data_IF_017993005653
#
_entry.id   IF_017993005653
#
_cell.length_a   1.000
_cell.length_b   1.000
_cell.length_c   1.000
_cell.angle_alpha   90.00
_cell.angle_beta   90.00
_cell.angle_gamma   90.00
#
_symmetry.space_group_name_H-M   'P 1'
#
loop_
_entity.id
_entity.type
_entity.pdbx_description
1 polymer ?
#
# COMPACT_ATOMS: atom_id res chain seq x y z
N UNK A 1 20.81 -3.44 -38.24
CA UNK A 1 20.43 -2.27 -38.23
C UNK A 1 18.60 -2.67 -36.99
N UNK A 2 19.52 -2.71 -36.22
CA UNK A 2 18.27 -2.92 -34.85
C UNK A 2 17.43 -1.80 -34.84
N UNK A 3 16.25 -1.17 -34.91
CA UNK A 3 15.25 -0.38 -34.52
C UNK A 3 14.72 -0.56 -33.15
N UNK A 4 15.25 0.46 -32.27
CA UNK A 4 14.24 0.22 -31.02
C UNK A 4 13.33 1.16 -31.05
N UNK A 5 12.54 0.09 -31.13
CA UNK A 5 11.39 1.18 -30.29
C UNK A 5 11.05 1.60 -29.13
N UNK A 6 10.86 2.76 -28.90
CA UNK A 6 11.03 3.76 -27.73
C UNK A 6 9.52 3.30 -27.67
N UNK A 7 9.19 2.78 -26.74
CA UNK A 7 7.71 2.33 -25.95
C UNK A 7 7.44 3.91 -25.09
N UNK A 8 6.35 4.00 -25.44
CA UNK A 8 5.85 5.15 -24.82
C UNK A 8 5.85 4.88 -23.13
N UNK A 9 6.42 5.79 -22.57
CA UNK A 9 6.39 5.99 -21.19
C UNK A 9 5.10 6.84 -21.14
N UNK A 10 3.92 6.47 -19.80
CA UNK A 10 2.95 6.81 -20.11
C UNK A 10 3.56 8.11 -18.78
N UNK A 11 3.57 9.37 -19.50
CA UNK A 11 3.88 10.78 -18.93
C UNK A 11 1.86 10.58 -18.06
N UNK A 12 2.19 10.17 -17.13
CA UNK A 12 0.98 10.64 -16.11
C UNK A 12 1.04 9.96 -15.00
N UNK A 13 2.17 9.87 -14.21
CA UNK A 13 1.81 10.16 -12.65
C UNK A 13 1.74 11.40 -11.83
N UNK A 14 0.54 11.88 -12.13
CA UNK A 14 0.32 13.07 -11.88
C UNK A 14 0.12 12.54 -9.88
N UNK A 15 1.20 12.96 -9.31
CA UNK A 15 1.03 13.21 -7.75
C UNK A 15 -0.11 13.20 -6.99
N UNK A 16 -0.74 12.07 -7.08
CA UNK A 16 -2.41 12.18 -5.93
C UNK A 16 -2.49 13.00 -4.73
N UNK A 17 -0.84 13.34 -4.49
CA UNK A 17 -0.80 13.68 -2.98
C UNK A 17 -0.72 15.35 -2.98
N UNK A 18 -1.14 16.12 -3.91
CA UNK A 18 -0.53 17.27 -4.12
C UNK A 18 -1.58 18.08 -5.32
N UNK A 19 -2.69 18.88 -4.66
CA UNK A 19 -3.80 18.98 -6.03
C UNK A 19 -2.50 20.05 -6.61
N UNK A 20 -3.06 21.10 -7.87
CA UNK A 20 -2.37 21.62 -8.57
C UNK A 20 -1.82 23.07 -8.12
N UNK A 21 -3.09 23.32 -7.39
CA UNK A 21 -2.80 24.74 -6.46
C UNK A 21 -1.33 24.47 -5.68
N UNK A 22 -1.39 23.17 -4.94
CA UNK A 22 -0.24 23.09 -3.88
C UNK A 22 0.89 23.01 -5.06
N UNK A 23 0.98 22.43 -5.89
CA UNK A 23 2.24 22.20 -6.65
C UNK A 23 2.79 23.05 -7.52
N UNK A 24 2.19 24.62 -7.37
CA UNK A 24 2.50 25.21 -7.83
C UNK A 24 3.30 26.45 -6.91
N UNK A 25 2.12 26.21 -5.38
CA UNK A 25 2.87 27.18 -4.62
C UNK A 25 4.30 26.75 -3.83
N UNK A 26 4.32 25.05 -4.41
CA UNK A 26 5.24 24.18 -3.76
C UNK A 26 6.62 24.36 -4.73
N UNK A 27 6.53 24.56 -6.02
CA UNK A 27 7.50 24.72 -7.00
C UNK A 27 7.41 26.59 -6.83
N UNK A 28 6.99 27.36 -6.68
CA UNK A 28 7.32 28.45 -5.84
C UNK A 28 8.17 28.73 -4.59
N UNK A 29 8.02 27.98 -3.79
CA UNK A 29 8.51 27.62 -2.64
C UNK A 29 9.95 27.18 -2.57
N UNK A 30 10.38 26.18 -3.59
CA UNK A 30 11.86 25.58 -4.05
C UNK A 30 12.16 27.08 -4.51
N UNK A 31 11.89 27.82 -5.26
CA UNK A 31 12.66 28.81 -6.08
C UNK A 31 13.26 30.05 -4.93
N UNK A 32 12.14 30.38 -4.19
CA UNK A 32 12.61 31.04 -3.22
C UNK A 32 13.77 30.57 -2.02
N UNK A 33 13.44 29.35 -2.25
CA UNK A 33 14.36 28.72 -1.29
C UNK A 33 15.72 28.48 -2.08
N UNK A 34 16.23 28.67 -3.29
CA UNK A 34 17.03 28.38 -3.79
C UNK A 34 17.68 29.64 -4.02
N UNK A 35 17.02 30.61 -4.08
CA UNK A 35 17.23 32.64 -4.11
C UNK A 35 17.81 32.47 -2.38
N UNK A 36 17.14 32.08 -1.63
CA UNK A 36 17.61 32.37 -0.02
C UNK A 36 19.00 31.83 0.01
N UNK A 37 19.02 30.09 -0.55
CA UNK A 37 20.57 29.68 -0.55
C UNK A 37 21.75 30.19 -1.21
N UNK A 38 21.38 30.89 -2.42
CA UNK A 38 22.57 31.56 -3.50
C UNK A 38 22.78 32.80 -2.68
N UNK A 39 22.07 33.46 -2.38
CA UNK A 39 22.30 35.08 -1.32
C UNK A 39 22.63 34.95 -0.04
N UNK A 40 22.84 33.52 0.15
CA UNK A 40 23.05 33.32 2.06
C UNK A 40 24.04 34.39 2.54
N UNK A 41 25.33 35.15 1.94
CA UNK A 41 26.71 35.59 2.16
C UNK A 41 25.66 37.38 2.41
N UNK A 42 24.85 37.49 1.84
CA UNK A 42 23.70 38.82 2.26
C UNK A 42 23.21 39.12 3.51
N UNK A 43 22.67 38.22 4.14
CA UNK A 43 21.82 37.41 5.13
C UNK A 43 22.23 37.42 5.71
N UNK A 44 23.05 36.40 6.31
CA UNK A 44 23.65 35.54 7.08
C UNK A 44 23.60 36.07 8.42
N UNK A 45 23.89 37.24 8.82
CA UNK A 45 24.19 38.57 9.72
C UNK A 45 23.02 38.66 9.97
N UNK A 46 22.28 38.80 9.17
CA UNK A 46 20.89 39.91 9.94
C UNK A 46 20.25 38.86 10.91
N UNK A 47 20.10 38.69 11.89
CA UNK A 47 19.79 37.06 12.54
C UNK A 47 17.98 36.96 12.46
N UNK A 48 16.77 38.19 12.43
CA UNK A 48 15.06 37.58 12.60
C UNK A 48 15.36 37.25 10.89
N UNK A 49 15.93 37.94 9.78
CA UNK A 49 16.01 37.05 8.52
C UNK A 49 16.80 36.03 8.74
N UNK A 50 18.00 35.46 9.15
CA UNK A 50 18.19 34.49 8.87
C UNK A 50 17.08 32.94 10.14
N UNK A 51 16.72 32.89 10.82
CA UNK A 51 15.79 32.75 11.51
C UNK A 51 14.73 32.44 10.74
N UNK A 52 14.30 33.25 9.68
CA UNK A 52 12.52 33.24 9.30
C UNK A 52 13.15 32.13 7.92
N UNK A 53 14.28 32.75 7.16
CA UNK A 53 14.82 31.53 6.29
C UNK A 53 15.04 30.19 6.57
N UNK A 54 15.13 29.88 8.08
CA UNK A 54 15.45 28.71 8.66
C UNK A 54 13.95 27.81 9.01
N UNK A 55 13.37 28.48 9.20
CA UNK A 55 11.62 28.29 9.79
C UNK A 55 11.26 27.79 8.45
N UNK A 56 11.45 28.77 7.20
CA UNK A 56 10.59 28.57 6.12
C UNK A 56 11.20 27.24 5.15
N UNK A 57 12.72 27.14 5.10
CA UNK A 57 13.17 25.83 4.82
C UNK A 57 12.66 24.74 5.35
N UNK A 58 12.54 24.41 6.93
CA UNK A 58 11.97 23.56 7.28
C UNK A 58 10.54 23.12 6.73
N UNK A 59 9.52 24.43 6.61
CA UNK A 59 8.44 24.14 6.37
C UNK A 59 8.67 23.38 5.05
N UNK A 60 9.09 23.87 3.88
CA UNK A 60 9.37 22.98 2.52
C UNK A 60 9.94 21.83 2.71
N UNK A 61 10.99 21.39 3.81
CA UNK A 61 11.13 20.09 3.57
C UNK A 61 10.21 19.14 4.09
N UNK A 62 9.16 19.73 5.15
CA UNK A 62 8.57 18.88 5.42
C UNK A 62 7.14 18.88 4.55
N UNK A 63 6.81 19.73 3.56
CA UNK A 63 5.90 19.36 2.90
C UNK A 63 6.38 18.75 1.86
N UNK A 64 7.41 18.47 1.44
CA UNK A 64 8.33 17.04 0.70
C UNK A 64 7.73 15.68 1.85
N UNK A 65 8.19 15.59 2.50
CA UNK A 65 8.29 14.77 3.08
C UNK A 65 6.68 13.50 3.36
N UNK A 66 5.89 15.18 3.64
CA UNK A 66 4.46 14.78 4.15
C UNK A 66 3.63 14.33 2.50
N UNK A 67 3.68 15.31 1.67
CA UNK A 67 3.87 14.63 -0.03
C UNK A 67 3.87 13.07 0.01
N UNK A 68 5.36 13.22 0.02
CA UNK A 68 6.33 11.69 -0.15
C UNK A 68 5.19 10.44 0.93
N UNK A 69 4.83 10.53 2.14
CA UNK A 69 4.34 9.81 2.94
C UNK A 69 2.83 9.63 2.63
N UNK A 70 1.69 10.25 1.56
CA UNK A 70 0.74 10.40 1.30
C UNK A 70 0.98 9.26 -0.10
N UNK A 71 1.91 9.32 -0.95
CA UNK A 71 1.70 8.69 -1.64
C UNK A 71 2.52 7.07 -1.74
N UNK A 72 3.32 6.86 -0.95
CA UNK A 72 3.56 5.65 -0.12
C UNK A 72 2.48 5.22 0.48
N UNK A 73 1.47 5.18 0.44
CA UNK A 73 -0.29 4.85 1.35
C UNK A 73 -0.80 4.65 0.54
N UNK A 74 -1.22 5.25 -0.75
CA UNK A 74 -1.90 4.77 -1.59
C UNK A 74 -2.00 3.03 -2.08
N UNK A 75 -0.91 2.54 -2.17
CA UNK A 75 -0.73 1.58 -2.16
C UNK A 75 -1.36 0.28 -1.65
N UNK A 76 -1.71 0.33 -0.26
CA UNK A 76 -1.98 -0.54 1.16
C UNK A 76 -3.08 -1.39 0.65
N UNK A 77 -4.38 -0.46 0.06
CA UNK A 77 -5.49 -1.25 -0.81
C UNK A 77 -5.42 -2.10 -1.69
N UNK A 78 -4.30 -1.86 -2.69
CA UNK A 78 -4.01 -2.97 -4.19
C UNK A 78 -3.13 -4.09 -3.49
N UNK A 79 -2.35 -4.23 -2.70
CA UNK A 79 -1.40 -4.80 -1.92
C UNK A 79 -2.13 -5.73 -0.96
N UNK A 80 -3.27 -5.70 -0.58
CA UNK A 80 -4.17 -6.26 -0.13
C UNK A 80 -5.31 -7.27 -0.76
N UNK A 81 -5.91 -6.39 -1.96
CA UNK A 81 -6.37 -6.90 -2.99
C UNK A 81 -5.69 -8.39 -3.57
N UNK A 82 -4.49 -8.05 -4.06
CA UNK A 82 -3.02 -8.83 -4.62
C UNK A 82 -3.48 -10.28 -3.49
N UNK A 83 -2.61 -9.68 -2.31
CA UNK A 83 -2.77 -10.92 -1.71
C UNK A 83 -3.84 -11.47 -1.19
N UNK A 84 -5.19 -11.16 -1.42
CA UNK A 84 -6.62 -11.72 -1.08
C UNK A 84 -6.56 -12.50 -2.08
N UNK A 85 -6.44 -12.71 -3.38
CA UNK A 85 -6.80 -13.21 -4.75
C UNK A 85 -5.54 -14.18 -4.87
N UNK A 86 -4.35 -14.38 -4.38
CA UNK A 86 -3.53 -15.32 -4.31
C UNK A 86 -3.52 -16.55 -3.41
N UNK A 87 -3.75 -16.00 -1.98
CA UNK A 87 -4.65 -16.53 -1.36
C UNK A 87 -5.60 -17.42 -1.71
N UNK A 88 -6.67 -16.96 -2.24
CA UNK A 88 -8.09 -17.46 -2.62
C UNK A 88 -8.01 -18.19 -3.85
N UNK A 89 -6.83 -18.49 -4.94
CA UNK A 89 -6.95 -18.92 -6.27
C UNK A 89 -6.12 -20.12 -5.18
N UNK A 90 -5.35 -20.54 -4.15
CA UNK A 90 -4.49 -21.42 -3.59
C UNK A 90 -5.22 -21.98 -3.00
N UNK A 91 -6.33 -21.93 -2.25
CA UNK A 91 -7.33 -22.15 -1.12
C UNK A 91 -8.19 -23.33 -2.15
N UNK A 92 -8.62 -22.49 -3.35
CA UNK A 92 -9.73 -22.84 -4.05
C UNK A 92 -9.10 -24.38 -4.89
N UNK A 93 -7.61 -24.40 -5.24
CA UNK A 93 -6.61 -25.86 -5.49
C UNK A 93 -6.99 -26.57 -4.58
N UNK A 94 -6.55 -26.17 -3.28
CA UNK A 94 -6.35 -26.95 -2.03
C UNK A 94 -7.90 -27.83 -1.94
N UNK A 95 -8.57 -26.79 -2.03
CA UNK A 95 -10.18 -27.16 -1.72
C UNK A 95 -10.87 -28.52 -2.51
N UNK A 96 -10.25 -27.94 -4.26
CA UNK A 96 -10.95 -29.35 -4.90
C UNK A 96 -9.89 -30.68 -4.95
N UNK A 97 -8.67 -30.63 -4.23
CA UNK A 97 -8.01 -31.53 -4.29
C UNK A 97 -8.71 -32.20 -3.34
N UNK A 98 -8.71 -31.95 -1.60
CA UNK A 98 -9.77 -32.08 -0.56
C UNK A 98 -11.23 -32.88 -1.16
N UNK A 99 -11.89 -32.09 -1.56
CA UNK A 99 -13.34 -32.28 -1.90
C UNK A 99 -12.89 -34.14 -3.28
N UNK A 100 -12.33 -33.52 -3.66
CA UNK A 100 -12.25 -35.06 -4.44
C UNK A 100 -11.91 -36.25 -4.00
N UNK A 101 -10.87 -36.18 -3.10
CA UNK A 101 -10.23 -37.05 -1.91
C UNK A 101 -11.85 -37.59 -1.35
N UNK A 102 -12.10 -36.53 -0.46
CA UNK A 102 -13.67 -36.60 0.02
C UNK A 102 -14.56 -37.49 -0.50
N UNK A 103 -14.63 -36.51 -1.35
CA UNK A 103 -15.82 -37.75 -2.52
C UNK A 103 -15.34 -39.35 -2.87
N UNK A 104 -14.16 -39.76 -3.10
CA UNK A 104 -13.85 -40.65 -3.71
C UNK A 104 -13.68 -41.69 -2.78
N UNK A 105 -13.85 -41.15 -0.72
CA UNK A 105 -13.57 -41.70 0.64
C UNK A 105 -15.02 -41.63 0.83
N UNK A 106 -15.66 -41.07 0.17
CA UNK A 106 -17.29 -40.78 1.07
C UNK A 106 -16.89 -40.45 2.41
N UNK A 107 -16.50 -39.19 2.39
CA UNK A 107 -16.32 -38.04 3.60
C UNK A 107 -16.85 -37.27 3.29
N UNK A 108 -18.32 -37.25 3.28
CA UNK A 108 -19.32 -36.31 2.87
C UNK A 108 -19.86 -34.61 3.46
N UNK A 109 -18.77 -35.08 4.78
CA UNK A 109 -18.90 -33.77 5.90
C UNK A 109 -17.74 -33.12 5.30
N UNK A 110 -16.63 -33.52 5.41
CA UNK A 110 -15.38 -33.28 4.55
C UNK A 110 -15.73 -32.20 3.59
N UNK A 111 -16.40 -32.91 2.51
CA UNK A 111 -16.83 -32.72 1.24
C UNK A 111 -17.55 -31.14 1.36
N UNK A 112 -18.19 -31.38 2.12
CA UNK A 112 -19.29 -30.11 2.11
C UNK A 112 -18.37 -29.17 3.24
N UNK A 113 -17.75 -29.07 3.73
CA UNK A 113 -16.79 -28.67 4.31
C UNK A 113 -15.65 -27.56 4.04
N UNK A 114 -15.25 -27.84 2.52
CA UNK A 114 -14.53 -27.88 1.42
C UNK A 114 -15.17 -27.01 0.89
N UNK A 115 -16.28 -27.34 -0.23
CA UNK A 115 -17.16 -27.15 -1.00
C UNK A 115 -16.86 -25.26 -1.16
N UNK A 116 -15.59 -24.72 -1.30
CA UNK A 116 -16.24 -23.33 -2.06
C UNK A 116 -15.23 -23.38 -3.17
N UNK A 117 -15.82 -22.13 -4.41
CA UNK A 117 -15.44 -21.73 -5.22
C UNK A 117 -14.41 -20.78 -5.02
N UNK A 118 -13.60 -20.64 -6.32
CA UNK A 118 -12.77 -18.92 -6.13
C UNK A 118 -13.19 -17.52 -5.59
N UNK A 119 -14.72 -17.84 -6.50
CA UNK A 119 -15.75 -16.95 -6.24
C UNK A 119 -16.38 -16.76 -5.10
N UNK A 120 -16.79 -17.65 -4.26
CA UNK A 120 -16.72 -17.91 -2.98
C UNK A 120 -15.86 -17.81 -2.09
N UNK A 121 -14.80 -18.03 -1.95
CA UNK A 121 -13.49 -17.52 -1.37
C UNK A 121 -13.07 -16.02 -1.27
N UNK A 122 -13.47 -15.59 -2.70
CA UNK A 122 -13.06 -14.11 -3.08
C UNK A 122 -14.27 -13.35 -2.61
N UNK A 123 -15.77 -13.23 -2.45
CA UNK A 123 -17.00 -13.24 -1.90
C UNK A 123 -17.01 -12.58 -0.38
N UNK A 124 -17.49 -11.79 0.15
CA UNK A 124 -17.65 -11.42 1.42
C UNK A 124 -16.54 -10.20 1.84
N UNK A 125 -16.53 -10.61 3.11
CA UNK A 125 -16.05 -8.88 4.18
C UNK A 125 -14.54 -10.10 4.11
N UNK A 126 -13.10 -9.31 4.28
CA UNK A 126 -11.83 -9.54 4.66
C UNK A 126 -12.14 -11.19 5.39
N UNK A 127 -12.27 -10.75 6.77
CA UNK A 127 -11.95 -12.16 7.65
C UNK A 127 -12.98 -13.16 7.23
N UNK A 128 -14.12 -12.71 6.36
CA UNK A 128 -14.59 -14.03 5.95
C UNK A 128 -13.54 -14.99 5.68
N UNK A 129 -12.91 -14.21 4.11
CA UNK A 129 -12.53 -14.96 3.79
C UNK A 129 -11.17 -15.88 3.76
N UNK A 130 -10.16 -14.83 4.64
CA UNK A 130 -9.33 -15.53 5.68
C UNK A 130 -9.99 -16.78 6.30
N UNK A 131 -11.22 -16.94 7.06
CA UNK A 131 -11.98 -17.89 7.69
C UNK A 131 -11.77 -18.93 6.61
N UNK A 132 -12.27 -18.81 5.77
CA UNK A 132 -12.69 -20.23 4.68
C UNK A 132 -11.27 -20.86 4.06
N UNK A 133 -10.62 -19.87 3.82
CA UNK A 133 -9.20 -20.37 3.56
C UNK A 133 -8.81 -21.28 4.70
N UNK A 134 -8.54 -20.52 5.96
CA UNK A 134 -8.32 -21.55 7.03
C UNK A 134 -8.79 -23.24 7.27
N UNK A 135 -10.12 -23.03 7.33
CA UNK A 135 -10.72 -24.25 7.34
C UNK A 135 -10.54 -25.18 5.83
N UNK A 136 -10.10 -24.86 5.08
CA UNK A 136 -9.78 -25.30 3.95
C UNK A 136 -8.12 -26.44 4.48
N UNK A 137 -7.63 -25.26 4.65
CA UNK A 137 -6.07 -25.50 5.67
C UNK A 137 -6.20 -26.49 6.04
N UNK A 138 -6.95 -26.49 7.06
CA UNK A 138 -7.13 -27.23 8.57
C UNK A 138 -7.42 -28.65 7.80
N UNK A 139 -8.56 -28.57 7.11
CA UNK A 139 -9.20 -30.02 6.71
C UNK A 139 -8.23 -30.34 5.90
N UNK A 140 -7.12 -29.74 4.58
CA UNK A 140 -6.31 -30.44 4.07
C UNK A 140 -4.79 -30.87 5.11
N UNK A 141 -4.57 -30.50 5.72
CA UNK A 141 -3.63 -30.57 6.41
C UNK A 141 -4.62 -31.88 8.11
N UNK A 142 -5.10 -31.96 8.37
CA UNK A 142 -5.84 -33.51 8.83
C UNK A 142 -5.64 -34.51 8.17
N UNK A 143 -5.82 -34.47 6.81
CA UNK A 143 -5.46 -35.64 5.65
C UNK A 143 -4.60 -35.39 5.07
N UNK A 144 -3.72 -34.75 5.31
CA UNK A 144 -2.65 -34.69 3.98
C UNK A 144 -1.54 -35.92 3.55
N UNK A 145 -1.44 -37.05 4.49
CA UNK A 145 -1.16 -38.36 3.66
C UNK A 145 -2.06 -38.68 3.01
N UNK A 146 -3.43 -38.73 2.79
CA UNK A 146 -4.08 -39.19 2.01
C UNK A 146 -4.21 -38.34 0.80
N UNK A 147 -3.93 -36.79 0.56
CA UNK A 147 -3.70 -35.92 -0.81
C UNK A 147 -2.98 -36.38 -1.46
N UNK A 148 -1.66 -37.39 -1.12
CA UNK A 148 -0.82 -37.11 -2.09
C UNK A 148 -0.97 -37.52 -3.48
N UNK A 149 -2.48 -38.39 -3.89
CA UNK A 149 -2.38 -38.66 -5.38
C UNK A 149 -3.85 -37.49 -5.53
N UNK A 150 -3.73 -36.78 -5.29
CA UNK A 150 -5.12 -35.54 -5.39
C UNK A 150 -4.55 -34.24 -5.74
N UNK A 151 -3.20 -33.81 -4.73
CA UNK A 151 -2.78 -32.73 -4.96
C UNK A 151 -1.06 -33.24 -4.89
N UNK A 152 -0.30 -32.34 -6.04
CA UNK A 152 0.66 -32.10 -6.66
C UNK A 152 1.16 -31.38 -5.30
N UNK A 153 2.55 -32.30 -4.47
CA UNK A 153 3.46 -31.19 -3.58
C UNK A 153 2.77 -30.92 -2.41
N UNK A 154 1.89 -32.00 -1.87
CA UNK A 154 1.28 -31.41 -0.72
C UNK A 154 1.97 -30.45 0.41
N UNK A 155 2.64 -30.82 0.92
CA UNK A 155 3.47 -29.94 2.19
C UNK A 155 3.65 -28.97 1.30
N UNK A 156 4.17 -28.44 0.22
CA UNK A 156 4.39 -27.50 0.06
C UNK A 156 3.84 -26.23 -0.55
N UNK A 157 2.60 -27.14 -0.75
CA UNK A 157 0.89 -26.65 -0.89
C UNK A 157 0.57 -25.76 0.34
N UNK A 158 0.71 -26.83 1.03
CA UNK A 158 -0.27 -26.27 2.23
C UNK A 158 0.64 -25.14 2.91
N UNK A 159 1.89 -25.53 2.55
CA UNK A 159 2.92 -24.43 3.20
C UNK A 159 2.56 -23.05 3.23
N UNK A 160 2.53 -23.11 1.79
CA UNK A 160 2.62 -22.06 0.55
C UNK A 160 1.28 -21.47 0.96
N UNK A 161 -0.06 -22.08 1.02
CA UNK A 161 -1.05 -21.17 1.55
C UNK A 161 -1.22 -20.90 3.10
N UNK A 162 -0.62 -21.39 3.59
CA UNK A 162 -0.88 -21.02 5.25
C UNK A 162 0.13 -19.73 5.20
N UNK A 163 1.20 -19.79 4.65
CA UNK A 163 2.05 -18.06 4.45
C UNK A 163 0.95 -16.88 3.92
N UNK A 164 0.34 -17.59 2.89
CA UNK A 164 -0.33 -16.49 2.25
C UNK A 164 -1.85 -16.03 3.18
N UNK A 165 -2.31 -17.08 4.01
CA UNK A 165 -3.31 -16.40 4.96
C UNK A 165 -3.00 -15.50 6.09
N UNK A 166 -1.24 -15.78 6.42
CA UNK A 166 -0.78 -15.23 7.28
C UNK A 166 -0.67 -14.12 6.83
N UNK A 167 -0.08 -14.00 5.58
CA UNK A 167 0.32 -12.22 5.34
C UNK A 167 -0.84 -11.55 4.74
N UNK A 168 -1.75 -11.95 4.04
CA UNK A 168 -3.45 -11.53 3.79
C UNK A 168 -3.73 -10.97 5.27
N UNK A 169 -3.83 -11.95 6.32
CA UNK A 169 -4.55 -11.37 7.54
C UNK A 169 -3.49 -10.31 7.98
N UNK A 170 -2.25 -10.17 8.25
CA UNK A 170 -1.70 -8.98 8.52
C UNK A 170 -2.05 -7.84 7.71
N UNK A 171 -2.16 -7.94 5.84
CA UNK A 171 -2.71 -6.77 5.01
C UNK A 171 -4.11 -6.00 5.40
N UNK A 172 -4.97 -6.90 6.08
CA UNK A 172 -6.44 -6.22 6.46
C UNK A 172 -6.48 -4.79 7.21
N UNK A 173 -5.79 -4.84 7.85
CA UNK A 173 -5.54 -3.37 8.90
C UNK A 173 -4.85 -2.14 8.46
N UNK A 174 -3.93 -2.79 7.31
CA UNK A 174 -3.06 -1.86 6.27
C UNK A 174 -3.68 -0.73 5.72
N UNK A 175 -4.72 -0.84 5.03
CA UNK A 175 -5.82 0.22 4.46
C UNK A 175 -6.52 1.24 5.55
N UNK A 176 -6.84 1.16 6.56
CA UNK A 176 -7.51 1.71 7.39
C UNK A 176 -5.99 2.41 8.23
N UNK A 177 -5.07 1.91 8.68
CA UNK A 177 -4.15 2.41 9.15
C UNK A 177 -3.33 3.60 8.38
N UNK A 178 -3.65 3.22 6.41
CA UNK A 178 -3.14 4.05 5.76
C UNK A 178 -3.64 5.45 5.76
N UNK A 179 -5.00 5.36 5.90
CA UNK A 179 -6.18 6.40 5.81
C UNK A 179 -5.91 7.21 6.63
N UNK A 180 -5.94 6.55 8.13
CA UNK A 180 -5.64 7.36 9.38
C UNK A 180 -4.23 8.20 9.40
N UNK A 181 -3.53 7.87 8.67
CA UNK A 181 -2.22 8.33 8.43
C UNK A 181 -2.06 9.42 7.35
N UNK A 182 -2.67 9.10 6.08
CA UNK A 182 -2.61 9.52 5.11
C UNK A 182 -3.56 11.13 5.55
N UNK A 183 -5.00 11.15 6.25
CA UNK A 183 -5.58 11.89 6.89
C UNK A 183 -4.97 12.97 7.45
N UNK A 184 -3.90 12.25 8.89
CA UNK A 184 -2.95 13.36 9.68
C UNK A 184 -2.29 14.08 8.60
N UNK A 185 -1.55 13.36 7.71
CA UNK A 185 -0.86 13.85 6.86
C UNK A 185 -1.10 15.55 5.93
N UNK A 186 -2.50 14.98 4.97
CA UNK A 186 -3.41 16.15 4.94
C UNK A 186 -3.46 17.59 5.85
N UNK A 187 -3.64 17.23 7.00
CA UNK A 187 -3.91 17.91 7.95
C UNK A 187 -2.69 18.76 8.32
N UNK A 188 -1.23 18.04 8.66
CA UNK A 188 -0.36 18.71 8.51
C UNK A 188 0.30 19.37 7.03
N UNK A 189 -0.01 19.06 5.97
CA UNK A 189 0.20 19.12 4.76
C UNK A 189 0.05 20.87 4.83
N UNK A 190 -1.71 20.67 5.01
CA UNK A 190 -2.18 22.27 4.74
C UNK A 190 -1.43 23.14 5.84
N UNK A 191 -1.18 22.97 7.08
CA UNK A 191 -0.80 23.47 8.10
C UNK A 191 0.95 24.07 7.38
N UNK A 192 1.30 23.65 6.73
CA UNK A 192 3.10 23.71 6.52
C UNK A 192 2.66 24.66 5.22
N UNK A 193 1.88 24.37 4.34
CA UNK A 193 1.52 25.11 3.56
C UNK A 193 0.68 26.91 4.13
N UNK A 194 0.77 26.70 4.89
CA UNK A 194 -0.28 27.94 5.48
C UNK A 194 0.88 28.70 6.05
N UNK A 195 1.98 27.92 7.12
CA UNK A 195 2.44 28.62 7.48
C UNK A 195 4.05 28.67 6.60
N UNK A 196 4.63 28.35 5.66
CA UNK A 196 5.34 28.86 4.70
C UNK A 196 4.80 29.83 4.26
N UNK A 197 3.44 30.10 3.65
CA UNK A 197 3.05 31.39 3.21
C UNK A 197 3.22 32.65 3.83
N UNK A 198 2.62 32.00 5.49
CA UNK A 198 2.62 33.41 5.93
C UNK A 198 4.31 33.97 6.29
N UNK A 199 5.21 33.24 6.65
CA UNK A 199 6.55 33.26 6.52
C UNK A 199 7.13 34.45 5.55
N UNK A 200 6.72 33.88 4.19
CA UNK A 200 6.87 34.16 3.08
C UNK A 200 6.46 35.56 2.86
N UNK A 201 4.95 36.19 3.30
CA UNK A 201 4.49 37.27 2.88
C UNK A 201 5.11 38.40 3.91
N UNK A 202 4.86 37.86 5.26
CA UNK A 202 5.26 38.51 6.48
C UNK A 202 6.99 38.99 6.79
N UNK A 203 7.52 38.10 6.40
CA UNK A 203 8.80 37.89 6.51
C UNK A 203 9.88 38.13 5.83
N UNK A 204 9.82 37.01 4.58
CA UNK A 204 10.84 37.43 3.45
C UNK A 204 10.75 37.86 2.24
N UNK A 205 9.29 38.54 1.85
CA UNK A 205 8.99 39.97 0.89
C UNK A 205 8.88 41.31 1.47
N UNK A 206 9.34 41.54 2.74
CA UNK A 206 9.38 42.71 3.14
C UNK A 206 10.54 43.54 3.02
#
# INVERSE_FOLDING_TARGET
>A
MLIFSLRNIPIGLQSRCMNAKQENKYTMYLAVKAACDKDQAAWKDLAAFANSCAKFNTCVTNIKSLAEAQERQSGAAEEKQILRQEMCMDAAVVAGAVGAWAADNKKNDIAQQVNYSEYDLMGGRDTASASKCQIILDAARDNAASLVGYLKYVTDALDTLEKKIKAYGKSIIKPTEARKTAKGATEKLKKEFETAGGLLEERLDK
#
